data_IF_827892722180
#
_entry.id   IF_827892722180
#
_cell.length_a   1.000
_cell.length_b   1.000
_cell.length_c   1.000
_cell.angle_alpha   90.00
_cell.angle_beta   90.00
_cell.angle_gamma   90.00
#
_symmetry.space_group_name_H-M   'P 1'
#
loop_
_entity.id
_entity.type
_entity.pdbx_description
1 polymer ?
#
# COMPACT_ATOMS: atom_id res chain seq x y z
N UNK A 1 -25.80 7.51 -13.32
CA UNK A 1 -24.56 7.06 -13.06
C UNK A 1 -24.57 5.73 -12.30
N UNK A 2 -24.99 5.24 -12.49
CA UNK A 2 -25.64 3.67 -11.72
C UNK A 2 -23.73 2.87 -11.39
N UNK A 3 -22.41 2.64 -12.32
CA UNK A 3 -21.48 2.40 -11.67
C UNK A 3 -20.86 2.94 -10.70
N UNK A 4 -20.64 3.92 -10.44
CA UNK A 4 -20.31 4.96 -9.16
C UNK A 4 -20.87 4.79 -7.78
N UNK A 5 -22.38 4.67 -7.65
CA UNK A 5 -23.42 4.16 -6.68
C UNK A 5 -23.16 2.38 -6.62
N UNK A 6 -23.10 1.34 -7.68
CA UNK A 6 -22.81 0.50 -7.11
C UNK A 6 -21.44 0.07 -6.75
N UNK A 7 -20.28 0.77 -6.99
CA UNK A 7 -18.86 0.60 -6.31
C UNK A 7 -18.63 1.25 -5.13
N UNK A 8 -19.66 2.44 -4.73
CA UNK A 8 -19.99 2.90 -3.12
C UNK A 8 -20.61 1.71 -2.42
N UNK A 9 -21.62 1.33 -2.80
CA UNK A 9 -22.39 0.21 -2.20
C UNK A 9 -21.79 -1.36 -1.73
N UNK A 10 -20.97 -1.48 -3.04
CA UNK A 10 -20.02 -2.68 -2.90
C UNK A 10 -18.71 -2.17 -1.53
N UNK A 11 -18.03 -1.19 -1.65
CA UNK A 11 -17.11 -0.61 -0.61
C UNK A 11 -17.67 -0.55 0.57
N UNK A 12 -19.04 -0.13 1.05
CA UNK A 12 -19.72 -0.03 2.45
C UNK A 12 -19.82 -1.19 2.49
N UNK A 13 -19.79 -2.51 2.52
CA UNK A 13 -20.26 -3.65 2.51
C UNK A 13 -18.91 -4.20 3.37
N UNK A 14 -17.41 -3.85 2.87
CA UNK A 14 -16.26 -4.03 3.15
C UNK A 14 -16.38 -3.85 4.81
N UNK A 15 -15.56 -4.84 5.21
CA UNK A 15 -15.51 -4.49 7.15
C UNK A 15 -14.16 -4.76 7.71
N UNK A 16 -12.96 -4.24 6.54
CA UNK A 16 -11.79 -3.99 6.92
C UNK A 16 -11.48 -2.47 6.08
N UNK A 17 -10.26 -2.19 6.81
CA UNK A 17 -9.93 -0.76 6.78
C UNK A 17 -8.96 -0.23 5.16
N UNK A 18 -8.30 -1.80 5.24
CA UNK A 18 -7.17 -1.78 3.68
C UNK A 18 -8.37 -3.01 2.84
N UNK A 19 -8.61 -2.43 2.07
CA UNK A 19 -9.24 -3.14 0.90
C UNK A 19 -8.58 -3.91 0.50
N UNK A 20 -9.04 -5.52 0.44
CA UNK A 20 -8.59 -7.29 0.23
C UNK A 20 -7.72 -6.97 -1.18
N UNK A 21 -8.15 -6.30 -2.32
CA UNK A 21 -6.82 -6.54 -3.19
C UNK A 21 -5.30 -5.57 -2.73
N UNK A 22 -5.50 -4.74 -1.84
CA UNK A 22 -4.09 -4.25 -1.35
C UNK A 22 -3.84 -4.95 -0.07
N UNK A 23 -4.37 -5.61 0.30
CA UNK A 23 -4.22 -6.67 1.32
C UNK A 23 -2.99 -7.83 0.29
N UNK A 24 -3.92 -8.03 -0.48
CA UNK A 24 -3.42 -9.05 -1.19
C UNK A 24 -1.83 -8.97 -2.24
N UNK A 25 -1.78 -7.43 -2.16
CA UNK A 25 -0.42 -7.08 -2.77
C UNK A 25 0.97 -6.65 -1.48
N UNK A 26 0.19 -6.91 -0.22
CA UNK A 26 1.20 -6.61 1.04
C UNK A 26 1.41 -8.17 1.24
N UNK A 27 0.72 -9.28 0.85
CA UNK A 27 0.60 -10.79 1.50
C UNK A 27 1.82 -11.06 0.18
N UNK A 28 1.71 -10.35 -0.86
CA UNK A 28 2.87 -10.77 -2.04
C UNK A 28 4.19 -10.45 -1.90
N UNK A 29 4.33 -8.80 -1.71
CA UNK A 29 5.53 -8.73 -1.14
C UNK A 29 5.96 -9.17 0.30
N UNK A 30 5.13 -9.58 1.22
CA UNK A 30 6.20 -10.40 1.95
C UNK A 30 6.02 -11.99 1.87
N UNK A 31 5.52 -12.38 1.11
CA UNK A 31 6.60 -13.36 0.89
C UNK A 31 7.55 -13.37 -0.19
N UNK A 32 7.59 -12.83 -0.86
CA UNK A 32 9.02 -12.69 -1.92
C UNK A 32 9.59 -11.73 -0.83
N UNK A 33 9.82 -10.87 0.08
CA UNK A 33 10.44 -10.30 1.10
C UNK A 33 11.55 -11.45 1.97
N UNK A 34 10.90 -12.72 1.97
CA UNK A 34 11.81 -13.69 2.52
C UNK A 34 12.83 -14.04 2.34
N UNK A 35 12.90 -14.11 1.16
CA UNK A 35 14.14 -14.45 0.36
C UNK A 35 15.69 -14.11 0.01
N UNK A 36 15.00 -12.41 0.69
CA UNK A 36 16.28 -10.78 -0.05
C UNK A 36 16.87 -11.06 1.25
N UNK A 37 18.11 -10.82 0.81
CA UNK A 37 19.57 -10.22 1.80
C UNK A 37 19.35 -8.58 1.77
N UNK A 38 19.15 -8.56 3.89
CA UNK A 38 19.25 -6.88 3.31
C UNK A 38 20.42 -6.54 4.64
N UNK A 39 21.02 -5.48 4.06
CA UNK A 39 21.94 -5.04 4.61
C UNK A 39 21.10 -3.63 5.88
N UNK A 40 21.39 -3.09 6.70
CA UNK A 40 21.08 -2.12 7.37
C UNK A 40 22.25 -1.25 7.41
N UNK A 41 21.42 0.13 6.20
CA UNK A 41 22.40 1.35 6.54
C UNK A 41 22.47 2.03 7.93
N UNK A 42 21.40 2.21 8.46
CA UNK A 42 21.32 3.02 9.39
C UNK A 42 20.16 3.95 9.23
N UNK A 43 19.43 4.34 10.51
CA UNK A 43 18.30 5.81 10.24
C UNK A 43 17.37 5.02 9.59
N UNK A 44 17.38 3.76 9.27
CA UNK A 44 15.60 3.54 8.42
C UNK A 44 15.84 3.22 7.18
N UNK A 45 17.30 3.31 6.84
CA UNK A 45 17.76 2.97 5.29
C UNK A 45 18.07 1.45 5.57
N UNK A 46 17.72 0.78 4.11
CA UNK A 46 18.80 -0.84 4.10
C UNK A 46 18.53 -0.56 2.51
N UNK A 47 19.35 -1.47 2.41
CA UNK A 47 20.24 -2.08 0.99
C UNK A 47 20.10 -3.67 0.91
N UNK A 48 19.44 -4.02 0.00
CA UNK A 48 18.65 -5.08 -0.83
C UNK A 48 19.28 -5.18 -1.77
N UNK A 49 19.80 -6.66 -1.41
CA UNK A 49 20.55 -7.72 -3.02
C UNK A 49 19.49 -8.21 -3.45
N UNK A 50 19.07 -7.80 -4.87
CA UNK A 50 18.03 -8.36 -5.74
C UNK A 50 18.86 -8.97 -6.55
N UNK A 51 17.96 -10.00 -7.33
CA UNK A 51 18.20 -10.56 -8.29
C UNK A 51 19.63 -10.53 -9.29
N UNK A 52 19.44 -8.27 -9.87
CA UNK A 52 20.29 -8.30 -10.84
C UNK A 52 21.09 -7.05 -10.44
N UNK A 53 20.51 -6.74 -9.37
CA UNK A 53 21.07 -5.25 -8.46
C UNK A 53 20.52 -5.01 -7.26
N UNK A 54 21.02 -4.22 -6.56
CA UNK A 54 21.28 -3.70 -5.35
C UNK A 54 20.05 -2.94 -5.22
N UNK A 55 18.96 -2.57 -4.54
CA UNK A 55 17.42 -1.87 -4.14
C UNK A 55 18.28 -1.00 -2.38
N UNK A 56 17.77 0.47 -2.60
CA UNK A 56 18.09 0.44 -1.51
C UNK A 56 16.22 1.19 -0.86
N UNK A 57 15.90 0.68 0.23
CA UNK A 57 14.59 1.24 1.03
C UNK A 57 14.73 2.57 1.86
N UNK A 58 13.97 3.49 1.81
CA UNK A 58 14.00 4.06 2.89
C UNK A 58 13.03 4.81 3.84
N UNK A 59 12.67 3.58 4.71
CA UNK A 59 11.43 3.95 5.46
C UNK A 59 10.92 5.37 5.64
N UNK A 60 11.74 6.37 6.01
CA UNK A 60 10.87 7.57 6.75
C UNK A 60 10.57 8.41 5.77
N UNK A 61 11.05 8.27 4.60
CA UNK A 61 10.32 9.04 3.20
C UNK A 61 9.32 8.19 2.13
N UNK A 62 9.10 6.69 2.70
CA UNK A 62 7.89 5.91 2.02
C UNK A 62 8.38 5.41 0.69
N UNK A 63 9.79 5.32 0.51
CA UNK A 63 10.52 5.19 -1.17
C UNK A 63 11.28 3.93 -0.95
N UNK A 64 11.33 3.22 -2.03
CA UNK A 64 12.45 2.41 -2.40
C UNK A 64 12.99 2.34 -4.50
N UNK A 65 14.02 2.23 -4.64
CA UNK A 65 14.65 2.56 -6.10
C UNK A 65 14.40 1.69 -6.91
N UNK A 66 13.02 0.30 -6.62
CA UNK A 66 12.77 0.01 -7.84
C UNK A 66 11.27 0.86 -7.99
N UNK A 67 11.04 2.22 -7.22
CA UNK A 67 9.95 3.14 -7.77
C UNK A 67 8.31 2.47 -7.40
N UNK A 68 8.24 0.81 -6.99
CA UNK A 68 7.34 0.63 -6.90
C UNK A 68 6.01 1.34 -6.11
N UNK A 69 6.83 1.39 -4.72
CA UNK A 69 6.12 2.04 -3.59
C UNK A 69 5.82 3.54 -3.76
N UNK A 70 6.29 4.64 -4.13
CA UNK A 70 6.15 5.70 -4.39
C UNK A 70 4.65 5.78 -5.34
N UNK A 71 4.97 4.96 -6.31
CA UNK A 71 3.79 5.09 -7.23
C UNK A 71 2.35 3.92 -6.65
N UNK A 72 2.65 2.71 -6.35
CA UNK A 72 1.45 1.79 -6.15
C UNK A 72 1.32 2.39 -4.54
N UNK A 73 1.70 3.35 -3.70
CA UNK A 73 1.55 3.27 -2.40
C UNK A 73 1.43 2.01 -1.85
N UNK A 74 2.13 1.37 -2.02
CA UNK A 74 2.02 0.06 -0.98
C UNK A 74 3.64 -0.20 -1.34
N UNK A 75 4.30 -0.93 0.10
CA UNK A 75 5.72 -1.52 -0.39
C UNK A 75 5.73 -2.40 -0.99
N UNK A 76 6.88 -2.32 -1.68
CA UNK A 76 7.42 -3.59 -2.58
C UNK A 76 7.66 -4.42 -1.59
N UNK A 77 8.69 -6.10 -2.23
CA UNK A 77 9.05 -7.24 -1.83
C UNK A 77 10.23 -6.45 -0.87
N UNK A 78 11.14 -5.44 -1.36
CA UNK A 78 12.45 -4.79 -0.69
C UNK A 78 11.99 -3.85 0.14
N UNK A 79 10.86 -3.23 0.14
CA UNK A 79 10.60 -2.15 1.33
C UNK A 79 9.77 -3.03 2.16
N UNK A 80 9.21 -4.35 2.00
CA UNK A 80 8.53 -5.09 3.15
C UNK A 80 9.71 -5.88 3.97
N UNK A 81 10.95 -6.19 3.30
CA UNK A 81 12.28 -6.93 3.73
C UNK A 81 12.31 -5.82 5.13
N UNK A 82 12.42 -4.64 4.49
CA UNK A 82 13.55 -3.52 5.72
C UNK A 82 12.21 -2.93 6.64
N UNK A 83 11.24 -2.98 6.71
CA UNK A 83 9.37 -3.15 7.47
C UNK A 83 9.67 -4.29 8.50
N UNK A 84 9.63 -5.59 7.49
CA UNK A 84 9.97 -6.48 8.40
C UNK A 84 11.08 -6.30 9.32
N UNK A 85 12.36 -5.99 8.83
CA UNK A 85 13.63 -5.82 10.07
C UNK A 85 13.44 -4.52 10.66
N UNK A 86 13.06 -3.51 10.41
CA UNK A 86 12.58 -2.68 11.14
C UNK A 86 11.40 -2.82 12.74
N UNK A 87 11.00 -3.15 12.19
CA UNK A 87 9.93 -3.97 13.23
C UNK A 87 9.40 -5.45 13.44
N UNK A 88 9.56 -5.76 14.45
CA UNK A 88 9.36 -7.14 14.81
C UNK A 88 8.29 -7.72 13.73
N UNK A 89 8.47 -9.26 13.50
CA UNK A 89 7.54 -9.93 12.49
C UNK A 89 6.05 -9.85 13.18
N UNK A 90 6.31 -9.74 14.31
CA UNK A 90 4.36 -9.40 15.25
C UNK A 90 4.37 -7.90 15.01
N UNK A 91 4.72 -7.37 15.29
CA UNK A 91 4.56 -5.48 14.89
C UNK A 91 4.06 -5.56 13.78
N UNK A 92 4.66 -5.82 12.65
CA UNK A 92 4.24 -5.86 11.13
C UNK A 92 2.49 -6.02 10.77
N UNK A 93 2.56 -6.74 11.46
CA UNK A 93 1.06 -7.26 11.00
C UNK A 93 0.40 -5.96 11.65
N UNK A 94 0.43 -5.32 13.09
CA UNK A 94 -0.50 -4.11 13.01
C UNK A 94 -0.06 -2.61 13.02
N UNK A 95 1.08 -2.56 12.27
CA UNK A 95 1.49 -1.85 11.81
C UNK A 95 2.04 -1.58 10.19
N UNK A 96 1.78 -2.46 9.37
CA UNK A 96 1.94 -2.50 7.57
C UNK A 96 0.91 -1.06 7.56
N UNK A 97 -0.54 -1.06 8.17
CA UNK A 97 -1.01 0.28 7.83
C UNK A 97 -0.44 1.62 7.53
N UNK A 98 0.60 1.87 8.11
CA UNK A 98 1.32 3.07 8.38
C UNK A 98 2.21 3.27 7.24
N UNK A 99 2.76 2.39 6.48
CA UNK A 99 3.50 2.31 5.13
C UNK A 99 2.74 2.06 3.88
N UNK A 100 1.09 1.90 3.99
CA UNK A 100 0.47 2.26 3.38
C UNK A 100 -0.45 3.49 2.83
N UNK A 101 -0.18 3.81 1.81
CA UNK A 101 -0.36 5.16 1.33
C UNK A 101 -2.31 5.57 2.06
N UNK A 102 -2.46 6.55 2.53
CA UNK A 102 -3.84 6.83 2.97
C UNK A 102 -5.19 6.67 1.47
N UNK A 103 -4.38 6.93 0.84
CA UNK A 103 -5.41 6.64 -0.63
C UNK A 103 -6.57 5.41 -0.59
N UNK A 104 -5.38 4.79 -0.20
CA UNK A 104 -5.74 3.11 -0.72
C UNK A 104 -6.56 2.74 0.60
N UNK A 105 -7.20 3.55 1.79
CA UNK A 105 -8.09 2.99 2.98
C UNK A 105 -9.55 2.65 1.72
N UNK A 106 -10.54 1.58 2.83
CA UNK A 106 -11.88 2.07 2.76
C UNK A 106 -12.53 3.38 2.67
N UNK A 107 -11.91 3.91 4.08
CA UNK A 107 -12.27 5.57 4.53
C UNK A 107 -12.16 6.38 3.23
N UNK A 108 -10.65 6.48 2.94
CA UNK A 108 -10.24 7.55 1.57
C UNK A 108 -11.22 7.41 -0.05
N UNK A 109 -11.60 5.78 -0.04
CA UNK A 109 -12.64 5.22 -1.11
C UNK A 109 -14.07 6.02 -1.09
N UNK A 110 -14.70 5.64 -0.40
CA UNK A 110 -16.08 6.02 0.22
C UNK A 110 -15.70 7.25 0.12
N UNK A 111 -15.40 8.30 0.55
CA UNK A 111 -14.71 9.70 0.60
C UNK A 111 -15.03 10.44 -1.08
N UNK A 112 -14.17 9.57 -1.81
CA UNK A 112 -14.58 9.76 -3.23
C UNK A 112 -15.99 9.96 -3.91
N UNK A 113 -16.83 8.60 -3.00
CA UNK A 113 -18.33 8.98 -3.76
C UNK A 113 -19.44 9.58 -2.82
N UNK A 114 -18.92 10.81 -2.33
CA UNK A 114 -19.58 10.95 -1.03
C UNK A 114 -20.37 11.65 -1.79
N UNK A 115 -19.75 13.01 -2.84
CA UNK A 115 -19.90 13.87 -3.74
C UNK A 115 -20.09 13.83 -5.07
N UNK A 116 -21.24 13.00 -5.40
CA UNK A 116 -21.51 12.24 -6.58
C UNK A 116 -21.56 13.30 -7.70
N UNK A 117 -21.24 13.76 -8.96
CA UNK A 117 -22.04 14.56 -9.43
C UNK A 117 -22.88 14.14 -10.26
N UNK A 118 -24.33 15.01 -10.36
CA UNK A 118 -25.25 15.03 -10.79
C UNK A 118 -25.54 14.97 -11.98
N UNK A 119 -26.21 14.37 -12.61
CA UNK A 119 -26.54 15.18 -14.53
C UNK A 119 -27.08 16.33 -14.22
N UNK A 120 -26.96 17.47 -14.82
CA UNK A 120 -27.92 18.54 -14.89
C UNK A 120 -29.04 17.95 -16.23
N UNK A 121 -30.23 18.71 -15.94
CA UNK A 121 -31.52 18.02 -16.27
C UNK A 121 -31.11 18.95 -17.32
N UNK A 122 -30.89 18.57 -18.95
CA UNK A 122 -31.17 19.83 -19.88
C UNK A 122 -32.35 20.35 -19.90
N UNK A 123 -33.02 21.68 -19.49
CA UNK A 123 -34.24 21.77 -20.01
C UNK A 123 -34.57 22.13 -21.25
N UNK A 124 -35.63 21.58 -21.66
CA UNK A 124 -36.56 21.61 -22.68
C UNK A 124 -38.17 22.13 -22.76
#
# INVERSE_FOLDING_TARGET
MRRFQERKEQCSRWKIEIPQSVSYKVLKASTESRILRIINVGNGEYELLGKTMTYVAKLGIFTCDCGVWPISGVPCSYAMASISHFSSMVAVRDKIGDYIHPSLTRTSFLNTYNNMIHHIIDQF
#
